data_IF_851667821903
#
_entry.id   IF_851667821903
#
_cell.length_a   1.000
_cell.length_b   1.000
_cell.length_c   1.000
_cell.angle_alpha   90.00
_cell.angle_beta   90.00
_cell.angle_gamma   90.00
#
_symmetry.space_group_name_H-M   'P 1'
#
loop_
_entity.id
_entity.type
_entity.pdbx_description
1 polymer ?
#
# COMPACT_ATOMS: atom_id res chain seq x y z
N UNK A 1 -2.03 12.34 29.95
CA UNK A 1 -1.10 11.11 29.79
C UNK A 1 -2.04 10.33 29.85
N UNK A 2 -2.45 9.00 28.84
CA UNK A 2 -3.06 8.16 28.88
C UNK A 2 -2.01 6.73 28.60
N UNK A 3 -2.77 5.93 29.58
CA UNK A 3 -1.73 4.34 29.70
C UNK A 3 -2.80 3.81 28.22
N UNK A 4 -1.97 3.15 27.28
CA UNK A 4 -2.26 2.55 26.40
C UNK A 4 -2.74 0.83 26.14
N UNK A 5 -1.18 0.53 27.29
CA UNK A 5 -0.71 -1.19 27.02
C UNK A 5 -1.67 -1.53 28.31
N UNK A 6 -2.13 -0.94 29.58
CA UNK A 6 -2.16 -1.20 30.85
C UNK A 6 -3.34 -1.64 31.10
N UNK A 7 -3.72 -2.41 31.62
CA UNK A 7 -5.05 -2.55 32.76
C UNK A 7 -5.77 -1.24 32.86
N UNK A 8 -7.37 -1.17 32.76
CA UNK A 8 -7.82 0.08 33.07
C UNK A 8 -9.57 -0.25 33.53
N UNK A 9 -9.89 -1.71 33.40
CA UNK A 9 -11.18 -2.16 33.63
C UNK A 9 -12.54 -2.11 32.30
N UNK A 10 -11.75 -1.43 31.33
CA UNK A 10 -12.68 -1.71 29.92
C UNK A 10 -11.89 -1.01 28.87
N UNK A 11 -12.66 -1.44 27.60
CA UNK A 11 -11.77 -1.39 26.57
C UNK A 11 -11.14 -0.10 26.09
N UNK A 12 -9.84 0.22 25.77
CA UNK A 12 -9.18 1.13 26.59
C UNK A 12 -8.15 2.13 25.12
N UNK A 13 -7.71 0.44 23.90
CA UNK A 13 -7.10 0.94 22.91
C UNK A 13 -7.88 1.60 21.46
N UNK A 14 -7.81 2.63 21.01
CA UNK A 14 -8.55 2.85 19.60
C UNK A 14 -8.04 1.97 18.79
N UNK A 15 -8.24 2.44 17.56
CA UNK A 15 -7.63 2.09 16.15
C UNK A 15 -7.04 3.33 15.95
N UNK A 16 -7.00 4.42 16.35
CA UNK A 16 -6.31 6.09 16.10
C UNK A 16 -4.76 5.37 16.90
N UNK A 17 -5.02 4.62 18.20
CA UNK A 17 -3.78 4.83 18.95
C UNK A 17 -3.48 3.46 18.34
N UNK A 18 -4.11 2.61 18.06
CA UNK A 18 -3.19 1.35 17.39
C UNK A 18 -2.23 2.05 15.79
N UNK A 19 -3.15 2.53 15.40
CA UNK A 19 -2.37 3.26 14.29
C UNK A 19 -0.88 4.08 14.62
N UNK A 20 -1.12 4.93 15.86
CA UNK A 20 0.07 5.98 16.04
C UNK A 20 0.93 4.74 16.23
N UNK A 21 0.78 4.14 16.90
CA UNK A 21 1.77 3.01 17.86
C UNK A 21 2.90 2.20 16.40
N UNK A 22 1.79 1.70 15.19
CA UNK A 22 2.01 1.16 14.51
C UNK A 22 3.31 1.99 13.06
N UNK A 23 2.65 3.15 12.88
CA UNK A 23 3.25 4.40 12.29
C UNK A 23 4.67 4.52 12.97
N UNK A 24 5.12 4.75 14.49
CA UNK A 24 6.43 4.91 15.34
C UNK A 24 7.24 3.63 15.05
N UNK A 25 6.51 2.33 14.53
CA UNK A 25 7.74 1.46 14.45
C UNK A 25 7.65 0.96 13.02
N UNK A 26 6.77 1.28 11.90
CA UNK A 26 6.83 0.82 10.46
C UNK A 26 7.57 1.98 9.51
N UNK A 27 6.67 3.33 10.01
CA UNK A 27 6.93 4.41 9.14
C UNK A 27 5.74 4.84 9.24
N UNK A 28 5.55 6.58 8.53
CA UNK A 28 4.24 7.06 8.24
C UNK A 28 3.88 7.16 6.69
N UNK A 29 4.69 6.38 6.02
CA UNK A 29 4.49 5.86 4.53
C UNK A 29 3.36 4.89 4.42
N UNK A 30 3.27 4.25 3.12
CA UNK A 30 2.78 3.31 2.71
C UNK A 30 3.64 2.03 2.62
N UNK A 31 3.68 0.89 2.44
CA UNK A 31 4.73 -0.21 2.60
C UNK A 31 3.75 -1.69 2.49
N UNK A 32 4.65 -2.40 1.74
CA UNK A 32 3.85 -3.96 1.56
C UNK A 32 4.54 -3.98 3.33
N UNK A 33 4.21 -5.21 3.84
CA UNK A 33 4.92 -5.43 4.77
C UNK A 33 5.49 -7.35 4.32
N UNK A 34 6.41 -7.86 4.58
CA UNK A 34 6.88 -9.15 3.71
C UNK A 34 5.61 -10.48 4.71
N UNK A 35 5.24 -10.43 3.94
CA UNK A 35 3.87 -11.61 4.31
C UNK A 35 3.65 -12.70 2.66
N UNK A 36 2.81 -13.74 2.73
CA UNK A 36 2.43 -14.18 2.01
C UNK A 36 3.22 -13.93 0.97
N UNK A 37 2.95 -13.59 -0.44
CA UNK A 37 3.45 -13.30 -1.70
C UNK A 37 3.41 -11.82 -1.88
N UNK A 38 3.48 -10.90 -0.82
CA UNK A 38 3.61 -9.48 -0.68
C UNK A 38 2.58 -8.51 -1.74
N UNK A 39 1.90 -9.05 -2.20
CA UNK A 39 0.58 -8.43 -2.27
C UNK A 39 0.92 -8.63 -4.22
N UNK A 40 1.95 -9.61 -4.44
CA UNK A 40 2.23 -9.43 -6.07
C UNK A 40 0.52 -9.34 -7.25
N UNK A 41 0.47 -8.55 -7.94
CA UNK A 41 -0.48 -8.09 -8.83
C UNK A 41 0.07 -8.98 -10.17
N UNK A 42 -1.23 -10.16 -10.76
CA UNK A 42 -1.21 -11.30 -11.34
C UNK A 42 -2.26 -10.73 -12.61
N UNK A 43 -2.48 -10.25 -13.49
CA UNK A 43 -2.83 -10.21 -14.72
C UNK A 43 -3.38 -11.32 -15.26
N UNK A 44 -4.90 -11.82 -14.72
CA UNK A 44 -5.53 -12.52 -15.50
C UNK A 44 -6.32 -12.63 -16.48
N UNK A 45 -6.50 -11.66 -16.87
CA UNK A 45 -6.79 -10.82 -18.54
C UNK A 45 -6.77 -9.43 -18.39
N UNK A 46 -6.88 -8.63 -19.95
CA UNK A 46 -7.47 -7.38 -19.50
C UNK A 46 -8.26 -6.31 -19.07
N UNK A 47 -9.09 -7.28 -18.55
CA UNK A 47 -10.24 -6.74 -17.26
C UNK A 47 -10.40 -7.76 -15.84
N UNK A 48 -8.76 -8.27 -15.78
CA UNK A 48 -9.33 -9.34 -14.44
C UNK A 48 -7.96 -9.30 -14.04
N UNK A 49 -7.65 -8.55 -12.70
CA UNK A 49 -5.69 -8.67 -12.10
C UNK A 49 -6.52 -9.28 -10.57
N UNK A 50 -5.59 -9.99 -10.12
CA UNK A 50 -5.65 -10.72 -9.08
C UNK A 50 -4.70 -9.76 -8.36
N UNK A 51 -4.93 -9.98 -7.01
CA UNK A 51 -3.80 -9.31 -5.88
C UNK A 51 -3.27 -10.47 -5.03
N UNK A 52 -2.23 -11.14 -5.06
CA UNK A 52 -1.96 -12.23 -4.33
C UNK A 52 -1.42 -11.89 -2.82
N UNK A 53 -1.64 -12.60 -2.14
CA UNK A 53 -1.98 -13.48 -0.29
C UNK A 53 -0.93 -11.33 0.14
N UNK A 54 -1.13 -10.92 1.14
CA UNK A 54 -0.08 -10.42 1.47
C UNK A 54 -0.45 -8.98 2.66
N UNK A 55 0.50 -8.44 3.28
CA UNK A 55 -0.09 -7.33 3.93
C UNK A 55 0.07 -6.07 3.96
N UNK A 56 -0.21 -4.91 4.16
CA UNK A 56 0.40 -3.74 3.83
C UNK A 56 -0.02 -2.42 4.77
N UNK A 57 0.64 -1.94 4.76
CA UNK A 57 0.43 -0.36 5.96
C UNK A 57 0.24 0.59 4.82
N UNK A 58 -0.58 1.81 5.95
CA UNK A 58 -0.82 2.87 5.29
C UNK A 58 -1.47 3.82 6.39
N UNK A 59 -0.62 5.12 6.65
CA UNK A 59 -0.41 5.78 7.97
C UNK A 59 -0.86 5.12 9.03
N UNK A 60 0.15 4.07 8.75
CA UNK A 60 -0.49 3.36 10.63
C UNK A 60 -1.82 2.18 10.44
N UNK A 61 -2.65 2.17 9.29
CA UNK A 61 -3.62 1.00 8.82
C UNK A 61 -2.99 0.08 8.67
N UNK A 62 -3.15 -1.10 8.95
CA UNK A 62 -2.99 -2.64 8.44
C UNK A 62 -4.60 -3.24 7.70
N UNK A 63 -3.79 -3.41 6.24
CA UNK A 63 -5.04 -4.54 5.88
C UNK A 63 -4.09 -5.63 5.14
N UNK A 64 -4.47 -6.81 4.76
CA UNK A 64 -4.46 -7.55 4.11
C UNK A 64 -4.95 -8.91 3.27
N UNK A 65 -4.47 -9.43 2.07
CA UNK A 65 -5.11 -10.50 1.57
C UNK A 65 -4.79 -11.81 2.21
N UNK A 66 -5.34 -12.71 2.75
CA UNK A 66 -5.37 -13.98 3.48
C UNK A 66 -4.40 -14.96 2.61
N UNK A 67 -3.30 -15.41 3.41
CA UNK A 67 -2.23 -16.43 3.16
C UNK A 67 -3.10 -17.97 2.37
N UNK A 68 -2.81 -17.96 1.12
CA UNK A 68 -3.45 -18.75 0.17
C UNK A 68 -4.34 -18.51 -0.44
N UNK A 69 -5.18 -17.16 -0.57
CA UNK A 69 -6.11 -16.94 -1.18
C UNK A 69 -5.31 -15.52 -1.94
N UNK A 70 -6.37 -14.63 -3.07
CA UNK A 70 -6.21 -13.78 -3.46
C UNK A 70 -7.75 -12.73 -3.84
N UNK A 71 -7.47 -11.41 -3.76
CA UNK A 71 -8.55 -10.55 -4.09
C UNK A 71 -8.74 -10.67 -5.84
N UNK A 72 -9.56 -10.62 -6.38
CA UNK A 72 -10.11 -9.99 -7.88
C UNK A 72 -10.23 -8.64 -7.63
N UNK A 73 -9.54 -7.90 -8.73
CA UNK A 73 -10.19 -6.32 -9.27
C UNK A 73 -10.60 -6.30 -10.45
N UNK A 74 -11.61 -5.93 -11.11
CA UNK A 74 -12.31 -6.39 -12.33
C UNK A 74 -11.65 -4.62 -12.70
N UNK A 75 -11.45 -4.98 -14.00
CA UNK A 75 -10.48 -3.72 -14.63
C UNK A 75 -11.35 -3.25 -15.85
N UNK A 76 -11.61 -2.25 -16.45
CA UNK A 76 -12.29 -1.99 -17.46
C UNK A 76 -11.34 -1.96 -18.72
N UNK A 77 -11.78 -2.40 -19.91
CA UNK A 77 -11.38 -2.78 -21.00
C UNK A 77 -10.44 -1.16 -21.33
N UNK A 78 -9.67 -1.32 -22.38
CA UNK A 78 -9.09 0.02 -22.94
C UNK A 78 -10.07 0.51 -23.81
N UNK A 79 -9.56 1.26 -24.64
CA UNK A 79 -9.90 1.91 -26.08
C UNK A 79 -9.17 2.07 -27.31
N UNK A 80 -9.33 1.54 -28.07
CA UNK A 80 -8.72 1.09 -29.33
C UNK A 80 -8.04 2.44 -30.05
N UNK A 81 -6.87 2.46 -29.91
CA UNK A 81 -5.87 3.82 -30.29
C UNK A 81 -5.70 4.94 -29.15
N UNK A 82 -6.13 4.53 -28.15
CA UNK A 82 -6.05 5.49 -26.85
C UNK A 82 -4.99 5.00 -25.48
N UNK A 83 -4.61 5.82 -25.03
CA UNK A 83 -3.43 5.16 -23.52
C UNK A 83 -4.38 5.62 -23.05
N UNK A 84 -4.53 5.17 -21.38
CA UNK A 84 -5.09 5.48 -20.49
C UNK A 84 -3.88 4.71 -19.38
N UNK A 85 -3.84 5.09 -18.08
CA UNK A 85 -3.38 4.63 -16.51
C UNK A 85 -4.97 4.92 -15.99
N UNK A 86 -4.99 3.65 -15.37
CA UNK A 86 -5.72 3.33 -14.18
C UNK A 86 -4.94 3.35 -12.85
N UNK A 87 -5.53 3.61 -11.81
CA UNK A 87 -5.07 3.45 -10.47
C UNK A 87 -5.62 2.91 -9.89
N UNK A 88 -4.91 2.05 -8.97
CA UNK A 88 -5.50 0.63 -8.16
C UNK A 88 -5.18 1.14 -6.63
N UNK A 89 -6.07 1.23 -5.94
CA UNK A 89 -5.61 2.04 -4.62
C UNK A 89 -6.39 0.92 -3.35
N UNK A 90 -5.63 0.92 -2.26
CA UNK A 90 -6.43 0.28 -1.24
C UNK A 90 -7.11 1.56 -0.74
N UNK A 91 -8.50 1.53 -0.11
CA UNK A 91 -9.15 2.69 -0.12
C UNK A 91 -9.95 1.96 1.25
N UNK A 92 -9.50 3.40 2.44
CA UNK A 92 -9.99 3.41 3.86
C UNK A 92 -11.17 3.94 3.80
N UNK A 93 -12.31 3.25 4.25
CA UNK A 93 -13.65 4.31 4.60
C UNK A 93 -13.96 3.69 6.06
N UNK A 94 -14.12 4.84 6.60
CA UNK A 94 -14.98 4.89 8.17
C UNK A 94 -16.10 5.65 8.30
N UNK A 95 -17.59 4.63 8.40
CA UNK A 95 -18.91 4.96 8.44
C UNK A 95 -18.57 6.34 10.05
N UNK A 96 -19.18 7.43 9.21
CA UNK A 96 -19.13 8.60 10.50
C UNK A 96 -20.42 8.34 11.21
N UNK A 97 -21.63 7.23 11.30
CA UNK A 97 -22.53 7.31 12.58
C UNK A 97 -21.97 6.18 13.34
N UNK A 98 -21.46 4.99 12.56
CA UNK A 98 -21.44 3.64 12.92
C UNK A 98 -19.81 3.09 13.74
N UNK A 99 -18.87 4.46 12.86
CA UNK A 99 -17.66 4.32 13.39
C UNK A 99 -16.48 3.15 12.73
N UNK A 100 -17.34 2.61 11.80
CA UNK A 100 -17.29 0.52 11.35
C UNK A 100 -16.26 1.23 10.23
N UNK A 101 -15.13 1.02 10.13
CA UNK A 101 -13.86 0.97 9.55
C UNK A 101 -13.40 -0.59 8.16
N UNK A 102 -13.12 -0.02 7.28
CA UNK A 102 -13.44 -0.68 6.13
C UNK A 102 -12.03 -0.42 5.43
N UNK A 103 -11.05 -1.74 4.85
CA UNK A 103 -10.22 -1.37 3.45
C UNK A 103 -11.17 -2.24 2.52
N UNK A 104 -10.87 -1.49 0.77
CA UNK A 104 -11.27 -2.22 -0.20
C UNK A 104 -10.73 -1.95 -1.20
N UNK A 105 -9.98 -2.75 -2.09
CA UNK A 105 -9.76 -2.44 -3.24
C UNK A 105 -10.34 -1.70 -4.74
N UNK A 106 -10.11 -0.29 -4.74
CA UNK A 106 -10.62 0.55 -6.09
C UNK A 106 -10.29 0.68 -7.39
N UNK A 107 -10.75 0.92 -7.92
CA UNK A 107 -10.18 1.45 -9.47
C UNK A 107 -10.75 2.47 -9.51
N UNK A 108 -9.51 3.66 -9.88
CA UNK A 108 -9.74 4.93 -10.45
C UNK A 108 -9.62 5.04 -11.95
N UNK A 109 -10.67 5.01 -12.73
CA UNK A 109 -9.98 5.18 -13.60
C UNK A 109 -9.44 6.41 -14.41
N UNK A 110 -8.62 6.26 -15.42
CA UNK A 110 -8.19 7.27 -15.82
C UNK A 110 -8.82 7.98 -17.15
N UNK A 111 -7.95 8.80 -17.47
CA UNK A 111 -8.88 9.76 -18.54
C UNK A 111 -8.20 8.52 -19.93
N UNK A 112 -8.79 8.27 -20.91
CA UNK A 112 -8.46 7.46 -22.31
C UNK A 112 -7.90 8.94 -22.57
N UNK A 113 -6.65 9.23 -23.74
CA UNK A 113 -5.69 10.22 -24.58
C UNK A 113 -5.21 9.20 -25.06
N UNK A 114 -4.87 10.24 -26.75
CA UNK A 114 -3.75 9.34 -27.96
C UNK A 114 -2.21 9.08 -27.29
N UNK A 115 -2.03 10.17 -26.28
CA UNK A 115 -0.63 10.16 -25.90
C UNK A 115 -0.74 10.70 -23.98
N UNK A 116 0.53 10.19 -24.07
CA UNK A 116 1.07 10.97 -22.52
C UNK A 116 -0.21 10.83 -21.52
N UNK A 117 -0.89 9.63 -21.51
CA UNK A 117 -2.16 9.71 -19.67
C UNK A 117 -1.53 9.96 -18.87
N UNK A 118 -2.13 10.54 -18.03
CA UNK A 118 -1.84 10.81 -16.70
C UNK A 118 -2.25 9.99 -15.72
N UNK A 119 -1.77 9.78 -14.64
CA UNK A 119 -2.52 9.20 -13.92
C UNK A 119 -3.57 9.78 -12.93
N UNK A 120 -4.57 9.13 -12.40
CA UNK A 120 -5.72 9.75 -12.12
C UNK A 120 -5.70 10.25 -10.44
N UNK A 121 -6.11 11.42 -9.81
CA UNK A 121 -5.56 11.80 -8.83
C UNK A 121 -6.99 11.17 -7.98
N UNK A 122 -6.60 10.87 -6.25
CA UNK A 122 -7.21 9.91 -5.58
C UNK A 122 -7.01 10.88 -4.30
N UNK A 123 -7.95 10.44 -3.64
CA UNK A 123 -8.54 10.81 -2.22
C UNK A 123 -6.99 10.52 -1.17
N UNK A 124 -6.48 11.58 -0.73
CA UNK A 124 -5.56 11.75 0.46
C UNK A 124 -6.18 12.40 1.64
N UNK A 125 -6.35 11.50 2.27
CA UNK A 125 -7.10 11.70 4.19
C UNK A 125 -6.24 11.69 4.94
N UNK A 126 -6.46 12.04 6.49
CA UNK A 126 -5.14 11.81 7.80
C UNK A 126 -6.34 11.35 8.56
N UNK A 127 -5.62 9.66 8.78
CA UNK A 127 -6.40 8.89 9.86
C UNK A 127 -6.53 9.29 11.29
N UNK A 128 -5.26 10.29 11.28
CA UNK A 128 -5.10 10.37 12.88
C UNK A 128 -5.36 11.83 13.24
N UNK A 129 -5.82 12.21 12.19
CA UNK A 129 -7.33 13.55 12.43
C UNK A 129 -8.59 13.37 12.02
N UNK A 130 -8.97 11.79 11.48
CA UNK A 130 -9.81 11.25 11.66
C UNK A 130 -11.10 11.60 10.30
N UNK A 131 -10.14 11.98 9.30
CA UNK A 131 -10.74 11.50 8.00
C UNK A 131 -11.62 9.85 7.82
N UNK A 132 -12.64 10.19 7.17
CA UNK A 132 -13.46 9.37 6.44
C UNK A 132 -13.10 8.48 5.73
N UNK A 133 -11.99 8.91 4.70
CA UNK A 133 -11.51 8.41 3.09
C UNK A 133 -10.28 8.54 3.23
N UNK A 134 -9.53 7.62 3.13
CA UNK A 134 -7.77 7.77 2.60
C UNK A 134 -7.21 6.49 1.82
N UNK A 135 -6.66 6.90 0.63
CA UNK A 135 -6.52 5.68 -0.92
C UNK A 135 -5.00 5.87 -0.42
N UNK A 136 -4.55 4.83 -0.18
CA UNK A 136 -3.38 4.34 -0.55
C UNK A 136 -3.12 3.55 -2.13
N UNK A 137 -2.18 4.31 -2.95
CA UNK A 137 -2.08 3.79 -4.51
C UNK A 137 -1.23 2.85 -4.23
N UNK A 138 -1.68 1.49 -4.94
CA UNK A 138 -0.87 0.13 -4.51
C UNK A 138 -0.68 0.16 -6.40
N UNK A 139 -1.32 0.49 -7.34
CA UNK A 139 -0.91 -0.22 -8.86
C UNK A 139 -1.55 0.80 -9.71
N UNK A 140 -0.19 1.08 -10.38
CA UNK A 140 -0.88 1.73 -11.47
C UNK A 140 -1.01 0.35 -12.84
N UNK A 141 -2.34 0.91 -13.57
CA UNK A 141 -2.51 -0.31 -14.95
C UNK A 141 -2.27 0.56 -16.00
N UNK A 142 -1.14 0.30 -17.07
CA UNK A 142 -0.96 0.81 -18.17
C UNK A 142 -1.66 0.56 -19.29
N UNK A 143 -3.05 1.08 -20.28
CA UNK A 143 -3.45 0.65 -21.32
C UNK A 143 -2.66 1.22 -22.56
N UNK A 144 -2.60 0.60 -23.90
CA UNK A 144 -2.50 0.94 -25.02
C UNK A 144 -2.96 -0.02 -25.89
N UNK A 145 -4.35 1.14 -26.42
CA UNK A 145 -5.42 0.20 -27.01
C UNK A 145 -6.32 -0.29 -25.83
N UNK A 146 -6.80 -1.47 -26.46
CA UNK A 146 -7.43 -2.26 -25.70
C UNK A 146 -6.84 -3.39 -24.47
N UNK A 147 -5.11 -2.98 -24.63
CA UNK A 147 -4.20 -4.17 -23.75
C UNK A 147 -3.86 -3.89 -22.90
N UNK A 148 -3.58 -4.40 -21.61
CA UNK A 148 -3.02 -3.96 -20.62
C UNK A 148 -1.47 -4.18 -21.01
N UNK A 149 -0.55 -3.04 -21.16
CA UNK A 149 0.53 -3.28 -21.09
C UNK A 149 1.84 -3.37 -19.93
N UNK A 150 1.61 -2.85 -18.94
CA UNK A 150 2.61 -2.90 -17.63
C UNK A 150 1.09 -2.93 -16.63
N UNK A 151 1.42 -3.51 -15.59
CA UNK A 151 1.06 -3.43 -14.24
C UNK A 151 2.25 -3.06 -12.97
N UNK A 152 2.44 -1.87 -12.61
CA UNK A 152 3.60 -1.24 -12.14
C UNK A 152 2.74 -1.28 -10.28
N UNK A 153 3.46 -1.80 -9.93
CA UNK A 153 3.47 -1.75 -7.97
C UNK A 153 4.29 -0.11 -7.65
N UNK A 154 3.49 0.31 -7.04
CA UNK A 154 3.88 1.71 -6.03
C UNK A 154 4.62 1.86 -4.81
N UNK A 155 4.31 0.54 -4.32
CA UNK A 155 4.53 0.17 -2.88
C UNK A 155 6.20 -0.33 -2.67
N UNK A 156 6.96 0.08 -1.81
CA UNK A 156 8.04 -0.82 -1.87
C UNK A 156 8.15 -1.98 -0.18
N UNK A 157 8.21 -3.02 -0.44
CA UNK A 157 8.11 -3.79 0.63
C UNK A 157 9.18 -3.26 1.84
N UNK A 158 8.59 -3.05 2.74
CA UNK A 158 9.22 -2.58 3.92
C UNK A 158 10.40 -3.88 4.70
N UNK A 159 11.27 -3.82 4.94
CA UNK A 159 12.71 -4.15 5.30
C UNK A 159 12.19 -4.59 7.20
N UNK A 160 12.54 -6.05 7.41
CA UNK A 160 12.13 -6.51 8.68
C UNK A 160 13.41 -5.77 9.81
N UNK A 161 13.14 -5.46 10.98
CA UNK A 161 14.19 -4.78 11.92
C UNK A 161 15.55 -5.86 11.98
N UNK A 162 15.47 -6.77 12.06
CA UNK A 162 16.73 -8.09 11.70
C UNK A 162 17.48 -7.59 10.09
N UNK A 163 16.74 -7.47 9.43
CA UNK A 163 17.35 -7.09 7.55
C UNK A 163 18.24 -5.47 8.48
N UNK A 164 17.31 -4.76 8.54
CA UNK A 164 17.75 -3.24 9.02
C UNK A 164 18.86 -3.52 9.51
N UNK A 165 18.98 -4.36 10.51
CA UNK A 165 20.18 -4.47 11.69
C UNK A 165 21.34 -5.29 11.31
N UNK A 166 21.30 -5.91 9.77
CA UNK A 166 22.27 -6.82 9.20
C UNK A 166 22.55 -5.83 8.27
N UNK A 167 21.58 -4.91 7.61
CA UNK A 167 22.46 -4.27 6.56
C UNK A 167 23.10 -2.92 6.93
N UNK A 168 22.84 -2.13 8.17
CA UNK A 168 23.75 -1.60 8.73
C UNK A 168 24.91 -1.76 9.43
N UNK A 169 25.03 -3.36 9.51
CA UNK A 169 26.16 -3.78 9.90
C UNK A 169 26.80 -3.74 8.97
N UNK A 170 26.69 -4.37 7.51
CA UNK A 170 27.56 -4.70 6.52
C UNK A 170 27.76 -3.32 6.02
N UNK A 171 27.40 -2.21 5.82
CA UNK A 171 27.74 -0.66 5.73
C UNK A 171 28.47 -0.09 6.59
N UNK A 172 28.77 -0.53 8.11
CA UNK A 172 29.30 -0.23 8.46
C UNK A 172 30.87 -0.66 8.82
N UNK A 173 30.41 -1.80 8.01
CA UNK A 173 32.15 -2.71 7.71
C UNK A 173 32.52 -2.21 6.49
N UNK A 174 31.78 -2.39 5.79
CA UNK A 174 32.33 -1.93 3.98
C UNK A 174 33.35 -0.19 4.47
N UNK A 175 32.35 0.66 5.12
CA UNK A 175 33.14 2.28 5.37
C UNK A 175 34.06 1.71 5.98
N UNK A 176 34.47 1.08 7.37
CA UNK A 176 35.84 0.58 7.51
C UNK A 176 36.50 0.12 6.49
N UNK A 177 36.45 -0.51 5.80
CA UNK A 177 37.37 -0.99 4.75
C UNK A 177 37.94 0.13 4.14
N UNK A 178 37.05 0.83 3.58
CA UNK A 178 37.23 1.80 2.76
C UNK A 178 38.33 2.67 3.38
N UNK A 179 38.09 3.35 4.68
CA UNK A 179 38.80 4.16 5.27
C UNK A 179 39.98 3.61 5.53
N UNK A 180 40.37 2.01 5.80
CA UNK A 180 41.76 1.39 5.98
C UNK A 180 42.02 1.45 4.32
N UNK A 181 41.75 1.74 3.59
CA UNK A 181 42.57 1.81 1.85
C UNK A 181 42.83 3.47 1.50
N UNK A 182 42.20 4.11 2.42
CA UNK A 182 42.75 5.87 2.44
C UNK A 182 44.00 6.60 3.21
N UNK A 183 44.48 5.08 3.87
CA UNK A 183 45.82 5.51 4.67
C UNK A 183 46.85 4.33 4.55
#
# INVERSE_FOLDING_TARGET
MKIVSGRTGSPHVTSQQFRQMLEGIIGQGSYIITSGENLKPELSSNNLMKIRSGMMAHHGCISCVDIGTYDEVTLTNGSQGMKRIDLIVNRYTRNAETEVENCSWKVIQGTPVASNPAVPAYTSGNLQNGDLVDDCPAFEVHYDGINVTEVKSLLSVADGLSELSSNLANIKADLIKANNSLN
#
